data_IF_230094119041
#
_entry.id   IF_230094119041
#
_cell.length_a   1.000
_cell.length_b   1.000
_cell.length_c   1.000
_cell.angle_alpha   90.00
_cell.angle_beta   90.00
_cell.angle_gamma   90.00
#
_symmetry.space_group_name_H-M   'P 1'
#
loop_
_entity.id
_entity.type
_entity.pdbx_description
1 polymer ?
#
# COMPACT_ATOMS: atom_id res chain seq x y z
N UNK A 1 -14.42 77.24 66.91
CA UNK A 1 -13.48 75.87 66.09
C UNK A 1 -14.24 75.90 65.16
N UNK A 2 -13.81 76.24 63.43
CA UNK A 2 -14.35 76.20 62.59
C UNK A 2 -13.56 75.00 61.86
N UNK A 3 -14.47 74.04 61.43
CA UNK A 3 -14.40 73.14 60.31
C UNK A 3 -14.93 73.81 58.87
N UNK A 4 -14.01 73.58 58.26
CA UNK A 4 -14.23 73.97 56.24
C UNK A 4 -14.73 73.36 55.70
N UNK A 5 -15.87 72.60 55.33
CA UNK A 5 -17.01 71.94 54.87
C UNK A 5 -16.06 72.28 53.25
N UNK A 6 -15.71 71.51 52.49
CA UNK A 6 -15.53 71.71 50.73
C UNK A 6 -16.83 72.06 50.09
N UNK A 7 -16.67 72.77 48.88
CA UNK A 7 -18.12 73.14 47.99
C UNK A 7 -18.28 71.99 47.48
N UNK A 8 -19.60 71.06 47.90
CA UNK A 8 -19.87 70.24 47.10
C UNK A 8 -20.52 70.35 46.14
N UNK A 9 -20.63 69.81 45.02
CA UNK A 9 -21.07 70.39 43.25
C UNK A 9 -22.45 70.38 43.47
N UNK A 10 -23.03 72.10 43.03
CA UNK A 10 -24.08 72.49 43.13
C UNK A 10 -24.95 71.43 42.73
N UNK A 11 -24.91 70.82 41.58
CA UNK A 11 -26.36 69.80 41.19
C UNK A 11 -26.45 68.69 42.52
N UNK A 12 -25.41 68.24 43.34
CA UNK A 12 -25.52 67.27 44.15
C UNK A 12 -25.94 67.85 45.45
N UNK A 13 -25.85 69.14 46.10
CA UNK A 13 -26.67 70.26 46.62
C UNK A 13 -28.00 70.43 46.59
N UNK A 14 -28.30 70.07 45.56
CA UNK A 14 -29.37 70.53 44.83
C UNK A 14 -30.19 68.85 45.10
N UNK A 15 -29.76 67.78 44.26
CA UNK A 15 -29.98 66.57 44.80
C UNK A 15 -30.33 65.88 46.14
N UNK A 16 -29.45 66.48 47.03
CA UNK A 16 -29.43 66.20 48.58
C UNK A 16 -30.50 66.70 49.13
N UNK A 17 -30.78 68.72 48.61
CA UNK A 17 -32.06 69.24 49.01
C UNK A 17 -33.35 68.27 48.89
N UNK A 18 -33.57 68.65 47.43
CA UNK A 18 -34.69 67.60 47.12
C UNK A 18 -34.85 66.11 47.45
N UNK A 19 -33.86 65.58 47.76
CA UNK A 19 -34.31 64.17 48.27
C UNK A 19 -34.66 64.51 49.93
N UNK A 20 -33.92 65.45 50.45
CA UNK A 20 -34.40 65.90 51.81
C UNK A 20 -35.59 66.32 51.91
N UNK A 21 -36.31 67.03 50.69
CA UNK A 21 -37.72 67.72 50.65
C UNK A 21 -39.09 66.61 50.53
N UNK A 22 -38.13 65.77 49.75
CA UNK A 22 -39.38 64.53 49.54
C UNK A 22 -39.00 63.54 51.00
N UNK A 23 -38.20 63.33 51.72
CA UNK A 23 -38.05 62.72 52.43
C UNK A 23 -38.79 63.01 53.79
N UNK A 24 -38.71 64.38 53.55
CA UNK A 24 -39.77 65.50 54.73
C UNK A 24 -41.44 65.32 54.37
N UNK A 25 -42.01 65.36 52.76
CA UNK A 25 -42.79 65.56 52.75
C UNK A 25 -43.19 64.29 52.38
N UNK A 26 -42.69 62.66 52.53
CA UNK A 26 -42.55 61.53 52.36
C UNK A 26 -43.33 61.31 53.76
N UNK A 27 -42.39 62.05 55.05
CA UNK A 27 -42.76 61.29 56.05
C UNK A 27 -44.10 61.82 56.64
N UNK A 28 -44.67 63.40 56.58
CA UNK A 28 -45.76 63.65 56.74
C UNK A 28 -46.91 63.32 56.15
N UNK A 29 -46.90 62.78 54.82
CA UNK A 29 -47.49 62.16 54.09
C UNK A 29 -48.72 61.74 54.63
N UNK A 30 -48.77 61.34 55.64
CA UNK A 30 -50.13 61.01 56.52
C UNK A 30 -51.09 61.71 57.32
N UNK A 31 -50.14 63.09 57.54
CA UNK A 31 -50.91 64.31 58.34
C UNK A 31 -51.58 65.17 57.09
N UNK A 32 -50.97 64.79 56.11
CA UNK A 32 -51.49 65.89 54.96
C UNK A 32 -53.15 64.99 53.88
N UNK A 33 -53.17 63.58 54.46
CA UNK A 33 -54.32 62.60 54.06
C UNK A 33 -55.44 63.46 55.13
N UNK A 34 -56.51 64.06 54.53
CA UNK A 34 -57.70 64.90 55.48
C UNK A 34 -58.06 63.38 56.71
N UNK A 35 -58.97 64.30 57.68
CA UNK A 35 -59.65 63.26 58.38
C UNK A 35 -60.18 61.72 57.12
N UNK A 36 -60.14 60.77 58.14
CA UNK A 36 -61.02 59.49 57.38
C UNK A 36 -62.23 59.70 57.63
N UNK A 37 -63.15 59.93 56.69
CA UNK A 37 -64.53 60.56 56.80
C UNK A 37 -65.26 59.07 56.29
N UNK A 38 -66.05 58.57 56.86
CA UNK A 38 -66.99 57.17 56.44
C UNK A 38 -67.79 57.35 55.29
N UNK A 39 -67.94 56.22 54.23
CA UNK A 39 -68.67 56.29 53.32
C UNK A 39 -70.16 56.76 53.14
N UNK A 40 -70.70 56.85 54.10
CA UNK A 40 -71.81 57.10 54.41
C UNK A 40 -72.04 59.00 54.09
N UNK A 41 -70.55 59.69 54.80
CA UNK A 41 -70.35 61.16 54.90
C UNK A 41 -70.14 61.48 53.60
N UNK A 42 -69.21 60.65 52.72
CA UNK A 42 -69.05 61.07 51.19
C UNK A 42 -70.18 61.45 50.30
N UNK A 43 -71.09 60.98 50.55
CA UNK A 43 -72.18 60.70 50.17
C UNK A 43 -73.61 62.21 49.54
N UNK A 44 -72.91 63.04 50.90
CA UNK A 44 -73.34 63.87 51.22
C UNK A 44 -72.68 65.56 50.88
N UNK A 45 -71.63 65.42 50.16
CA UNK A 45 -70.41 66.39 49.60
C UNK A 45 -70.98 66.85 48.14
N UNK A 46 -70.95 67.91 47.67
CA UNK A 46 -71.07 68.42 46.11
C UNK A 46 -70.19 67.04 45.19
N UNK A 47 -70.88 67.06 44.09
CA UNK A 47 -70.65 65.92 43.08
C UNK A 47 -69.23 65.95 42.69
N UNK A 48 -68.51 67.14 42.76
CA UNK A 48 -67.11 67.29 42.43
C UNK A 48 -65.82 66.42 43.62
N UNK A 49 -66.15 66.77 44.87
CA UNK A 49 -65.56 65.96 46.46
C UNK A 49 -65.46 64.84 46.07
N UNK A 50 -66.58 63.97 46.08
CA UNK A 50 -67.10 62.77 46.54
C UNK A 50 -66.52 61.63 45.50
N UNK A 51 -65.91 62.48 44.53
CA UNK A 51 -65.32 61.74 43.42
C UNK A 51 -64.31 61.26 43.85
N UNK A 52 -62.98 62.51 44.26
CA UNK A 52 -61.74 62.70 44.72
C UNK A 52 -61.19 61.85 45.83
N UNK A 53 -62.68 61.77 46.93
CA UNK A 53 -62.46 61.04 48.15
C UNK A 53 -62.85 59.48 48.35
N UNK A 54 -63.53 59.00 47.33
CA UNK A 54 -63.80 57.80 47.43
C UNK A 54 -62.68 56.87 47.50
N UNK A 55 -62.68 55.89 48.48
CA UNK A 55 -61.40 55.14 48.87
C UNK A 55 -61.28 53.60 47.41
N UNK A 56 -60.56 54.20 46.39
CA UNK A 56 -60.31 53.33 45.73
C UNK A 56 -59.92 51.43 45.76
N UNK A 57 -61.25 50.97 45.46
CA UNK A 57 -61.19 49.33 45.79
C UNK A 57 -59.61 48.70 45.67
N UNK A 58 -59.68 47.37 46.39
CA UNK A 58 -58.68 46.94 46.40
C UNK A 58 -58.00 45.97 45.42
N UNK A 59 -58.92 46.02 44.66
CA UNK A 59 -58.93 44.68 43.45
C UNK A 59 -57.63 44.80 42.33
N UNK A 60 -57.55 46.13 41.96
CA UNK A 60 -56.29 46.99 40.90
C UNK A 60 -55.01 46.62 41.86
N UNK A 61 -55.04 46.57 42.75
CA UNK A 61 -53.72 46.35 44.09
C UNK A 61 -53.19 44.97 43.39
N UNK A 62 -54.30 43.98 43.77
CA UNK A 62 -53.90 42.44 43.91
C UNK A 62 -53.68 41.84 42.40
N UNK A 63 -54.50 42.57 41.33
CA UNK A 63 -53.59 42.63 39.76
C UNK A 63 -52.59 43.08 39.64
N UNK A 64 -52.61 44.14 40.34
CA UNK A 64 -51.02 44.49 40.05
C UNK A 64 -49.48 43.70 40.44
N UNK A 65 -50.07 43.55 41.86
CA UNK A 65 -48.87 42.37 42.45
C UNK A 65 -48.86 40.87 41.77
N UNK A 66 -50.09 40.08 41.08
CA UNK A 66 -49.64 38.98 40.17
C UNK A 66 -49.29 39.30 38.71
N UNK A 67 -49.47 40.51 38.29
CA UNK A 67 -48.77 41.35 37.12
C UNK A 67 -46.88 40.95 37.65
N UNK A 68 -46.83 41.91 38.31
CA UNK A 68 -45.41 41.72 39.27
C UNK A 68 -44.39 40.36 39.45
N UNK A 69 -45.47 39.38 39.82
CA UNK A 69 -45.05 38.24 40.66
C UNK A 69 -44.90 37.20 39.02
N UNK A 70 -46.06 37.38 38.22
CA UNK A 70 -45.81 36.70 36.96
C UNK A 70 -44.03 37.28 36.22
N UNK A 71 -43.99 38.71 36.27
CA UNK A 71 -42.79 39.36 35.48
C UNK A 71 -41.81 38.75 36.21
N UNK A 72 -41.47 38.83 37.40
CA UNK A 72 -40.66 38.11 38.17
C UNK A 72 -39.83 36.50 37.92
N UNK A 73 -41.22 35.83 37.47
CA UNK A 73 -41.31 34.55 37.14
C UNK A 73 -40.36 34.33 35.85
N UNK A 74 -40.94 35.51 34.86
CA UNK A 74 -40.90 35.35 33.72
C UNK A 74 -39.46 35.92 33.31
N UNK A 75 -39.04 36.66 34.43
CA UNK A 75 -37.69 37.43 34.16
C UNK A 75 -36.61 36.15 34.90
N UNK A 76 -36.54 35.58 35.79
CA UNK A 76 -36.17 34.74 36.65
C UNK A 76 -36.15 33.45 35.38
N UNK A 77 -36.78 32.85 34.78
CA UNK A 77 -37.06 31.76 33.74
C UNK A 77 -35.87 32.44 32.36
N UNK A 78 -36.06 33.65 31.73
CA UNK A 78 -35.17 34.15 30.94
C UNK A 78 -33.47 34.70 31.37
N UNK A 79 -33.38 34.45 32.46
CA UNK A 79 -31.88 34.89 32.98
C UNK A 79 -31.77 33.19 33.03
N UNK A 80 -32.84 32.16 33.66
CA UNK A 80 -31.48 30.50 33.50
C UNK A 80 -32.17 30.02 32.53
N UNK A 81 -33.00 29.76 31.92
CA UNK A 81 -33.46 29.36 30.72
C UNK A 81 -32.33 29.44 29.44
N UNK A 82 -32.20 27.98 28.88
CA UNK A 82 -30.73 27.90 28.20
C UNK A 82 -31.34 27.67 26.95
N UNK A 83 -30.75 27.99 25.98
CA UNK A 83 -32.17 27.04 24.59
C UNK A 83 -30.67 27.28 23.47
N UNK A 84 -30.51 25.93 23.12
CA UNK A 84 -29.49 25.31 22.24
C UNK A 84 -29.17 26.30 20.92
N UNK A 85 -28.25 27.13 20.49
CA UNK A 85 -27.92 27.36 19.29
C UNK A 85 -27.39 26.65 17.90
N UNK A 86 -28.62 26.57 17.02
CA UNK A 86 -27.67 25.24 16.31
C UNK A 86 -27.59 25.89 14.76
N UNK A 87 -26.21 25.52 13.96
CA UNK A 87 -25.87 25.79 12.89
C UNK A 87 -26.75 24.29 11.58
N UNK A 88 -27.42 25.10 10.94
CA UNK A 88 -28.56 24.03 9.63
C UNK A 88 -27.60 23.86 8.46
N UNK A 89 -26.82 22.75 8.29
CA UNK A 89 -26.02 22.16 7.47
C UNK A 89 -27.05 21.37 6.57
N UNK A 90 -27.03 21.33 5.33
CA UNK A 90 -28.08 20.96 4.09
C UNK A 90 -26.83 19.80 3.76
N UNK A 91 -27.14 18.60 3.23
CA UNK A 91 -26.49 17.74 2.85
C UNK A 91 -27.22 16.15 2.47
N UNK A 92 -26.60 15.20 2.38
CA UNK A 92 -26.70 13.92 1.41
C UNK A 92 -26.05 12.63 2.44
N UNK A 93 -26.61 11.37 2.52
CA UNK A 93 -25.79 10.44 3.55
C UNK A 93 -24.78 9.56 2.33
N UNK A 94 -23.61 9.60 2.63
CA UNK A 94 -22.87 9.15 1.77
C UNK A 94 -21.87 7.74 2.90
N UNK A 95 -21.29 6.91 2.23
CA UNK A 95 -20.99 5.36 2.97
C UNK A 95 -19.18 6.29 3.19
N UNK A 96 -19.52 5.61 4.75
CA UNK A 96 -18.03 6.10 4.92
C UNK A 96 -16.38 5.64 3.71
N UNK A 97 -16.90 3.98 4.39
CA UNK A 97 -15.92 3.62 3.25
C UNK A 97 -15.92 3.82 1.61
N UNK A 98 -14.83 4.49 1.16
CA UNK A 98 -14.91 4.94 -0.57
C UNK A 98 -15.26 3.45 -1.06
N UNK A 99 -16.15 3.81 -2.03
CA UNK A 99 -16.33 2.84 -3.03
C UNK A 99 -15.41 2.14 -3.57
N UNK A 100 -15.62 0.97 -3.70
CA UNK A 100 -14.31 0.37 -4.43
C UNK A 100 -14.37 0.29 -5.99
N UNK A 101 -13.89 0.69 -6.61
CA UNK A 101 -13.77 0.59 -8.35
C UNK A 101 -13.05 -0.79 -8.48
N UNK A 102 -13.37 -1.67 -9.50
CA UNK A 102 -12.88 -2.22 -10.11
C UNK A 102 -12.74 -2.31 -11.57
N UNK A 103 -11.24 -2.17 -11.86
CA UNK A 103 -10.42 -1.52 -13.41
C UNK A 103 -9.57 -2.59 -13.37
N UNK A 104 -9.58 -3.06 -14.59
CA UNK A 104 -8.71 -3.75 -15.48
C UNK A 104 -7.29 -3.56 -15.61
N UNK A 105 -6.15 -3.98 -15.50
CA UNK A 105 -4.71 -3.84 -15.09
C UNK A 105 -3.98 -3.42 -17.00
N UNK A 106 -4.84 -4.50 -17.62
CA UNK A 106 -4.20 -4.51 -19.24
C UNK A 106 -5.77 -4.41 -20.10
N UNK A 107 -5.69 -3.98 -21.69
CA UNK A 107 -6.37 -4.14 -22.73
C UNK A 107 -6.67 -5.58 -22.76
N UNK A 108 -8.26 -5.50 -22.31
CA UNK A 108 -8.78 -7.03 -22.27
C UNK A 108 -10.21 -7.97 -22.95
N UNK A 109 -10.46 -8.61 -23.68
CA UNK A 109 -11.70 -8.61 -24.04
C UNK A 109 -12.64 -9.66 -22.73
N UNK A 110 -13.55 -8.77 -22.66
CA UNK A 110 -14.67 -9.67 -21.75
C UNK A 110 -14.76 -10.99 -22.03
N UNK A 111 -14.91 -12.28 -21.39
CA UNK A 111 -15.43 -13.69 -21.81
C UNK A 111 -16.47 -13.92 -21.24
N UNK A 112 -16.96 -13.38 -19.68
CA UNK A 112 -17.91 -13.45 -19.05
C UNK A 112 -18.16 -12.91 -17.91
N UNK A 113 -19.50 -11.72 -18.04
CA UNK A 113 -20.01 -11.16 -16.60
C UNK A 113 -20.91 -11.94 -15.87
N UNK A 114 -20.26 -12.28 -14.87
CA UNK A 114 -20.72 -13.10 -13.47
C UNK A 114 -21.93 -12.64 -12.07
N UNK A 115 -21.78 -11.34 -12.47
CA UNK A 115 -22.56 -10.44 -11.64
C UNK A 115 -23.50 -9.28 -12.20
N UNK A 116 -25.08 -8.88 -11.74
CA UNK A 116 -25.69 -7.86 -12.14
C UNK A 116 -25.37 -6.62 -11.28
N UNK A 117 -26.40 -5.22 -11.77
CA UNK A 117 -26.07 -4.47 -10.81
C UNK A 117 -27.03 -4.77 -9.58
N UNK A 118 -26.66 -4.54 -8.41
CA UNK A 118 -27.77 -4.63 -7.09
C UNK A 118 -27.17 -6.22 -6.62
N UNK A 119 -26.20 -6.98 -7.07
CA UNK A 119 -26.20 -8.29 -6.56
C UNK A 119 -25.26 -8.14 -4.83
N UNK A 120 -25.37 -9.04 -4.11
CA UNK A 120 -24.14 -9.15 -3.23
C UNK A 120 -23.64 -10.00 -3.09
N UNK A 121 -22.65 -9.69 -2.87
CA UNK A 121 -21.34 -10.62 -3.37
C UNK A 121 -20.18 -10.70 -2.04
N UNK A 122 -19.68 -11.59 -1.91
CA UNK A 122 -18.50 -11.83 -1.25
C UNK A 122 -16.88 -11.67 -1.34
N UNK A 123 -16.27 -11.03 -0.30
CA UNK A 123 -15.10 -10.78 -0.60
C UNK A 123 -14.11 -12.40 -1.54
N UNK A 124 -13.36 -12.26 -1.98
CA UNK A 124 -13.01 -12.68 -3.42
C UNK A 124 -13.80 -13.66 -4.56
N UNK A 125 -15.09 -13.35 -4.62
CA UNK A 125 -15.80 -13.71 -5.33
C UNK A 125 -15.58 -13.35 -7.03
N UNK A 126 -15.60 -13.98 -7.47
CA UNK A 126 -15.07 -13.69 -9.10
C UNK A 126 -16.56 -13.35 -9.60
N UNK A 127 -16.15 -12.31 -10.30
CA UNK A 127 -17.41 -10.47 -10.97
C UNK A 127 -17.14 -11.21 -12.30
N UNK A 128 -16.21 -10.59 -12.89
CA UNK A 128 -15.51 -10.66 -14.38
C UNK A 128 -14.79 -11.68 -14.68
N UNK A 129 -14.80 -12.50 -15.89
CA UNK A 129 -13.80 -13.30 -16.49
C UNK A 129 -13.47 -12.20 -17.38
N UNK A 130 -11.90 -12.42 -17.80
CA UNK A 130 -11.14 -11.72 -18.87
C UNK A 130 -10.85 -12.94 -19.78
N UNK A 131 -10.73 -12.59 -21.21
CA UNK A 131 -10.16 -13.96 -21.94
C UNK A 131 -8.57 -14.05 -21.33
N UNK A 132 -8.12 -15.33 -20.70
CA UNK A 132 -6.87 -15.62 -20.56
C UNK A 132 -5.58 -16.03 -21.68
N UNK A 133 -6.28 -15.84 -22.88
CA UNK A 133 -5.74 -16.93 -24.05
C UNK A 133 -4.18 -16.34 -23.96
N UNK A 134 -4.16 -15.46 -24.32
CA UNK A 134 -2.10 -14.80 -24.43
C UNK A 134 -2.01 -15.05 -22.92
N UNK A 135 -2.28 -14.41 -22.13
CA UNK A 135 -1.34 -14.66 -20.89
C UNK A 135 -1.16 -16.24 -20.70
N UNK A 136 -2.20 -17.46 -20.81
CA UNK A 136 -1.90 -18.61 -20.38
C UNK A 136 -0.89 -19.20 -21.76
N UNK A 137 -0.81 -18.85 -22.91
CA UNK A 137 -0.19 -19.28 -23.78
C UNK A 137 1.59 -18.69 -23.70
N UNK A 138 1.73 -17.94 -23.06
CA UNK A 138 2.85 -17.15 -22.62
C UNK A 138 3.70 -17.88 -21.80
N UNK A 139 2.76 -17.86 -20.52
CA UNK A 139 3.01 -18.76 -19.71
C UNK A 139 3.41 -20.13 -19.86
N UNK A 140 2.54 -20.70 -21.01
CA UNK A 140 2.76 -22.36 -21.22
C UNK A 140 4.20 -22.12 -22.03
N UNK A 141 4.44 -21.08 -22.74
CA UNK A 141 5.73 -20.91 -23.20
C UNK A 141 6.90 -20.77 -22.35
N UNK A 142 6.73 -19.26 -21.28
CA UNK A 142 7.74 -20.02 -20.36
C UNK A 142 8.07 -20.99 -19.47
N UNK A 143 6.90 -21.78 -19.25
CA UNK A 143 7.30 -23.35 -18.63
C UNK A 143 7.91 -24.08 -19.20
N UNK A 144 7.85 -24.24 -20.89
CA UNK A 144 8.41 -24.88 -21.66
C UNK A 144 9.99 -24.42 -22.02
N UNK A 145 10.49 -23.23 -21.88
CA UNK A 145 11.71 -22.75 -21.64
C UNK A 145 12.04 -23.29 -20.15
N UNK A 146 11.25 -22.87 -19.27
CA UNK A 146 11.72 -22.98 -17.83
C UNK A 146 12.10 -24.19 -17.44
N UNK A 147 11.54 -25.46 -18.35
CA UNK A 147 11.56 -26.84 -18.08
C UNK A 147 12.93 -27.61 -18.83
N UNK A 148 13.06 -26.67 -19.97
CA UNK A 148 14.21 -27.21 -20.93
C UNK A 148 15.47 -26.65 -20.09
N UNK A 149 15.48 -25.21 -19.24
CA UNK A 149 17.07 -25.07 -18.83
C UNK A 149 16.81 -25.70 -17.68
N UNK A 150 15.97 -26.39 -16.88
CA UNK A 150 16.33 -27.33 -15.36
C UNK A 150 16.92 -28.36 -16.31
N UNK A 151 16.53 -28.76 -17.24
CA UNK A 151 17.18 -30.12 -17.74
C UNK A 151 18.46 -30.21 -18.18
N UNK A 152 18.81 -28.93 -18.89
CA UNK A 152 20.37 -28.98 -19.16
C UNK A 152 21.07 -28.22 -18.21
N UNK A 153 20.58 -27.85 -16.82
CA UNK A 153 21.53 -27.42 -15.44
C UNK A 153 21.49 -29.12 -14.97
N UNK A 154 20.75 -30.11 -15.09
CA UNK A 154 20.82 -31.45 -14.95
C UNK A 154 21.66 -32.18 -15.27
N UNK A 155 21.61 -32.25 -16.56
CA UNK A 155 22.61 -33.19 -17.28
C UNK A 155 24.31 -32.32 -17.17
N UNK A 156 23.95 -31.07 -17.52
CA UNK A 156 25.78 -30.55 -17.31
C UNK A 156 25.99 -30.68 -15.76
N UNK A 157 25.72 -31.02 -14.68
CA UNK A 157 25.65 -31.43 -13.54
C UNK A 157 26.01 -32.77 -13.28
N UNK A 158 25.50 -33.67 -13.78
CA UNK A 158 25.48 -35.06 -13.89
C UNK A 158 26.81 -35.34 -14.68
N UNK A 159 27.13 -34.73 -16.05
CA UNK A 159 28.19 -34.77 -16.82
C UNK A 159 29.32 -34.43 -16.10
N UNK A 160 29.43 -33.17 -15.27
CA UNK A 160 30.30 -32.82 -14.31
C UNK A 160 30.81 -34.06 -12.91
N UNK A 161 29.59 -34.45 -12.56
CA UNK A 161 29.76 -35.33 -11.23
C UNK A 161 30.76 -36.44 -12.29
N UNK A 162 30.60 -36.89 -13.32
CA UNK A 162 30.53 -38.13 -13.94
C UNK A 162 32.08 -38.07 -14.66
N UNK A 163 32.72 -36.80 -14.58
CA UNK A 163 33.93 -36.71 -15.32
C UNK A 163 35.04 -36.19 -14.46
N UNK A 164 34.13 -36.09 -12.40
CA UNK A 164 34.99 -36.10 -11.43
C UNK A 164 35.22 -37.75 -10.86
N UNK A 165 34.30 -38.38 -11.12
CA UNK A 165 34.22 -39.43 -10.46
C UNK A 165 34.16 -40.92 -11.38
N UNK A 166 34.49 -40.41 -12.85
CA UNK A 166 35.20 -41.02 -13.62
C UNK A 166 33.89 -42.54 -13.86
N UNK A 167 32.83 -42.33 -13.37
CA UNK A 167 31.55 -42.93 -14.03
C UNK A 167 30.06 -42.22 -14.58
N UNK A 168 29.28 -43.46 -15.12
CA UNK A 168 28.69 -43.18 -16.43
C UNK A 168 27.84 -42.23 -15.62
N UNK A 169 27.00 -40.78 -15.96
CA UNK A 169 25.91 -39.82 -15.47
C UNK A 169 24.91 -40.88 -15.05
N UNK A 170 24.32 -40.70 -14.20
CA UNK A 170 22.79 -40.59 -13.92
C UNK A 170 21.87 -39.56 -13.58
N UNK A 171 20.71 -39.64 -14.35
CA UNK A 171 19.75 -38.54 -13.98
C UNK A 171 18.70 -38.61 -12.59
N UNK A 172 17.99 -38.16 -11.88
CA UNK A 172 16.86 -37.91 -10.87
C UNK A 172 15.57 -39.39 -12.09
N UNK A 173 15.61 -39.86 -11.14
CA UNK A 173 14.04 -40.37 -11.86
C UNK A 173 12.89 -39.97 -12.61
N UNK A 174 13.08 -38.55 -11.99
CA UNK A 174 11.84 -37.81 -12.59
C UNK A 174 12.09 -36.88 -13.96
N UNK A 175 13.44 -37.59 -14.37
CA UNK A 175 13.93 -36.93 -15.40
C UNK A 175 13.31 -37.40 -17.11
N UNK A 176 13.13 -36.72 -17.84
CA UNK A 176 12.37 -36.97 -19.25
C UNK A 176 13.23 -38.27 -20.36
N UNK A 177 12.94 -39.10 -20.49
CA UNK A 177 13.56 -39.87 -21.45
C UNK A 177 14.50 -39.23 -22.67
N UNK A 178 13.87 -38.22 -23.50
CA UNK A 178 14.63 -37.57 -24.13
C UNK A 178 16.01 -36.75 -23.73
N UNK A 179 16.01 -36.26 -22.04
CA UNK A 179 17.21 -35.96 -21.53
C UNK A 179 18.26 -37.11 -21.14
N UNK A 180 17.72 -38.32 -20.79
CA UNK A 180 18.31 -39.33 -20.43
C UNK A 180 19.01 -39.90 -22.01
N UNK A 181 18.27 -39.71 -22.80
CA UNK A 181 19.00 -40.09 -24.30
C UNK A 181 20.34 -39.10 -24.40
N UNK A 182 20.09 -37.81 -24.47
CA UNK A 182 20.77 -36.63 -24.95
C UNK A 182 22.29 -36.75 -23.79
N UNK A 183 21.86 -36.93 -22.76
CA UNK A 183 22.66 -37.09 -21.24
C UNK A 183 24.10 -38.32 -22.23
N UNK A 184 23.35 -39.56 -22.65
CA UNK A 184 24.46 -40.54 -22.98
C UNK A 184 25.17 -40.28 -24.04
N UNK A 185 24.26 -39.80 -25.05
CA UNK A 185 24.68 -39.13 -26.05
C UNK A 185 26.27 -38.40 -26.15
N UNK A 186 25.94 -37.49 -25.43
CA UNK A 186 26.90 -36.41 -25.04
C UNK A 186 28.16 -37.32 -24.22
N UNK A 187 28.11 -38.08 -23.04
CA UNK A 187 29.05 -38.85 -22.63
C UNK A 187 29.55 -39.96 -23.13
N UNK A 188 28.97 -40.49 -24.45
CA UNK A 188 29.28 -41.09 -25.31
C UNK A 188 30.70 -40.42 -26.29
N UNK A 189 30.05 -39.10 -26.79
CA UNK A 189 31.40 -38.74 -27.28
C UNK A 189 32.79 -38.66 -26.44
N UNK A 190 32.27 -37.45 -25.31
CA UNK A 190 33.11 -37.54 -24.31
C UNK A 190 33.88 -38.74 -24.05
N UNK A 191 33.44 -39.34 -23.51
CA UNK A 191 34.09 -41.14 -23.21
C UNK A 191 35.22 -41.45 -24.61
N UNK A 192 34.68 -41.92 -26.08
CA UNK A 192 35.24 -42.23 -27.11
C UNK A 192 36.29 -40.88 -27.68
N UNK A 193 36.30 -39.76 -27.36
CA UNK A 193 37.54 -38.60 -27.18
C UNK A 193 37.98 -39.18 -26.64
N UNK A 194 38.25 -39.43 -24.80
CA UNK A 194 39.29 -39.81 -23.97
C UNK A 194 39.92 -40.90 -24.31
N UNK A 195 39.10 -42.42 -24.82
CA UNK A 195 39.22 -43.31 -25.49
C UNK A 195 40.45 -43.49 -26.14
N UNK A 196 40.48 -42.30 -27.36
CA UNK A 196 41.20 -42.40 -29.18
C UNK A 196 42.27 -41.69 -28.29
N UNK A 197 42.39 -40.76 -27.53
CA UNK A 197 43.67 -40.33 -26.58
C UNK A 197 44.45 -41.09 -25.71
N UNK A 198 43.88 -41.90 -24.48
CA UNK A 198 45.08 -42.66 -24.10
C UNK A 198 44.93 -44.09 -24.99
N UNK A 199 44.50 -44.28 -26.20
CA UNK A 199 45.23 -44.97 -26.71
C UNK A 199 46.69 -44.44 -27.70
N UNK A 200 46.08 -43.18 -28.30
CA UNK A 200 47.25 -42.62 -28.69
C UNK A 200 48.78 -42.44 -27.29
N UNK A 201 48.08 -42.36 -26.39
CA UNK A 201 49.38 -42.71 -24.92
C UNK A 201 49.97 -43.55 -24.99
N UNK A 202 49.08 -44.79 -25.32
CA UNK A 202 49.54 -46.19 -25.06
C UNK A 202 50.27 -46.47 -26.34
N UNK A 203 50.00 -46.11 -27.38
CA UNK A 203 50.65 -46.37 -28.85
C UNK A 203 52.42 -45.61 -28.91
N UNK A 204 52.35 -44.35 -28.00
CA UNK A 204 53.45 -43.40 -28.15
C UNK A 204 54.13 -44.27 -26.47
N UNK A 205 53.77 -44.56 -25.57
CA UNK A 205 54.70 -45.59 -24.55
C UNK A 205 55.14 -47.18 -25.11
N UNK A 206 54.13 -47.42 -26.25
CA UNK A 206 55.44 -48.70 -27.09
C UNK A 206 56.46 -48.51 -27.81
N UNK A 207 56.08 -47.94 -28.45
CA UNK A 207 57.34 -46.66 -29.63
C UNK A 207 58.44 -46.40 -28.25
N UNK A 208 58.18 -45.76 -27.07
CA UNK A 208 59.38 -45.57 -25.81
C UNK A 208 60.00 -47.16 -25.94
N UNK A 209 59.21 -47.82 -24.85
CA UNK A 209 59.70 -49.23 -24.65
C UNK A 209 60.57 -50.00 -25.88
N UNK A 210 59.93 -49.67 -27.19
CA UNK A 210 61.00 -50.34 -28.19
C UNK A 210 62.00 -49.66 -28.15
N UNK A 211 62.54 -48.49 -28.62
CA UNK A 211 63.48 -47.69 -28.71
C UNK A 211 64.24 -48.16 -27.44
N UNK A 212 63.99 -47.81 -26.20
CA UNK A 212 64.69 -48.88 -25.20
C UNK A 212 65.66 -49.77 -24.98
N UNK A 213 64.73 -51.04 -25.58
CA UNK A 213 64.96 -52.17 -25.96
C UNK A 213 66.24 -52.09 -26.80
N UNK A 214 66.05 -51.57 -27.92
CA UNK A 214 67.36 -50.93 -29.22
C UNK A 214 68.09 -50.33 -27.97
N UNK A 215 68.01 -49.43 -27.72
CA UNK A 215 69.52 -48.79 -26.62
C UNK A 215 70.21 -49.65 -25.99
N UNK A 216 68.93 -50.70 -24.98
CA UNK A 216 69.95 -51.33 -24.12
C UNK A 216 70.63 -52.90 -24.79
N UNK A 217 70.09 -53.35 -26.07
CA UNK A 217 70.98 -53.79 -26.94
C UNK A 217 72.49 -53.22 -27.24
N UNK A 218 72.50 -52.15 -27.94
CA UNK A 218 73.53 -51.05 -28.10
C UNK A 218 74.47 -50.70 -27.04
N UNK A 219 74.01 -50.79 -25.80
CA UNK A 219 74.89 -50.46 -24.36
C UNK A 219 75.28 -51.79 -24.13
N UNK A 220 75.02 -52.80 -24.94
CA UNK A 220 75.46 -54.08 -23.90
C UNK A 220 76.43 -54.82 -24.98
N UNK A 221 76.00 -54.70 -26.51
CA UNK A 221 77.05 -54.90 -27.74
C UNK A 221 78.66 -53.93 -27.44
N UNK A 222 78.15 -53.06 -27.71
CA UNK A 222 79.39 -51.58 -27.59
C UNK A 222 80.88 -51.82 -26.84
N UNK A 223 80.58 -52.29 -25.34
CA UNK A 223 81.70 -52.46 -24.86
C UNK A 223 82.55 -53.93 -25.37
N UNK A 224 81.62 -54.93 -26.08
CA UNK A 224 82.13 -56.12 -26.82
C UNK A 224 82.84 -55.20 -28.39
N UNK A 225 82.53 -54.35 -28.80
CA UNK A 225 82.81 -54.09 -29.73
C UNK A 225 84.30 -53.06 -29.54
N UNK A 226 84.13 -52.42 -28.56
CA UNK A 226 85.53 -51.80 -27.94
C UNK A 226 86.23 -52.42 -27.98
N UNK A 227 86.14 -53.78 -26.97
CA UNK A 227 87.05 -54.53 -26.44
C UNK A 227 88.11 -55.29 -27.16
N UNK A 228 87.27 -55.83 -28.79
CA UNK A 228 87.28 -56.09 -29.80
C UNK A 228 88.71 -55.56 -30.58
N UNK A 229 88.27 -54.43 -30.93
CA UNK A 229 89.06 -53.48 -31.32
C UNK A 229 90.36 -53.09 -30.78
N UNK A 230 90.40 -52.96 -29.22
CA UNK A 230 91.85 -53.22 -28.52
C UNK A 230 92.64 -54.46 -28.62
N UNK A 231 91.95 -55.27 -28.39
CA UNK A 231 92.74 -56.79 -28.89
C UNK A 231 93.22 -56.88 -30.27
N UNK A 232 92.42 -56.51 -31.40
CA UNK A 232 93.10 -56.62 -32.55
C UNK A 232 93.53 -55.19 -32.86
N UNK A 233 93.96 -53.98 -32.28
CA UNK A 233 94.96 -53.22 -31.98
C UNK A 233 96.08 -53.48 -32.22
N UNK A 234 96.05 -54.44 -31.01
CA UNK A 234 97.36 -55.00 -29.76
C UNK A 234 98.05 -56.01 -30.68
N UNK A 235 97.25 -56.90 -31.72
CA UNK A 235 97.76 -58.00 -32.26
C UNK A 235 98.80 -57.71 -33.37
N UNK A 236 97.99 -56.20 -33.96
CA UNK A 236 97.99 -55.21 -34.83
C UNK A 236 99.73 -54.88 -34.91
N UNK A 237 99.87 -54.53 -33.45
CA UNK A 237 100.95 -53.29 -33.09
C UNK A 237 102.04 -54.42 -32.65
N UNK A 238 102.09 -55.90 -32.61
CA UNK A 238 102.64 -56.78 -32.21
C UNK A 238 103.36 -57.69 -33.79
N UNK A 239 102.62 -57.27 -35.38
CA UNK A 239 102.59 -57.87 -36.16
C UNK A 239 102.18 -59.01 -36.57
N UNK A 240 101.56 -59.52 -36.04
CA UNK A 240 100.38 -61.18 -36.22
C UNK A 240 99.29 -60.54 -36.99
N UNK A 241 98.87 -59.42 -37.27
CA UNK A 241 97.26 -59.21 -38.32
C UNK A 241 97.85 -58.22 -39.26
N UNK A 242 97.59 -57.79 -39.76
CA UNK A 242 97.39 -56.40 -40.68
C UNK A 242 96.60 -55.68 -40.72
N UNK A 243 97.35 -54.28 -40.40
CA UNK A 243 96.10 -53.05 -40.00
C UNK A 243 94.97 -52.80 -40.60
N UNK A 244 95.14 -53.27 -41.97
CA UNK A 244 93.14 -52.97 -42.38
C UNK A 244 92.56 -53.93 -41.75
N UNK A 245 92.89 -55.10 -40.69
CA UNK A 245 91.92 -55.80 -40.02
C UNK A 245 91.22 -55.01 -38.97
N UNK A 246 92.38 -54.07 -38.21
CA UNK A 246 91.96 -53.12 -37.19
C UNK A 246 90.90 -52.07 -37.59
N UNK A 247 91.18 -51.75 -38.84
CA UNK A 247 89.70 -50.24 -39.60
C UNK A 247 88.80 -50.67 -39.56
N UNK A 248 88.38 -52.25 -40.32
CA UNK A 248 87.39 -52.47 -39.94
C UNK A 248 86.15 -52.65 -38.91
N UNK A 249 87.17 -52.84 -37.52
CA UNK A 249 86.67 -53.02 -36.11
C UNK A 249 86.50 -51.45 -35.75
N UNK A 250 87.15 -50.78 -35.86
CA UNK A 250 86.98 -49.16 -35.60
C UNK A 250 85.92 -48.67 -36.22
N UNK A 251 85.37 -49.20 -37.40
CA UNK A 251 84.66 -48.65 -38.18
C UNK A 251 82.96 -49.47 -37.51
N UNK A 252 83.06 -50.61 -37.36
CA UNK A 252 82.33 -51.84 -36.50
C UNK A 252 81.61 -50.43 -35.43
N UNK A 253 82.45 -50.63 -34.34
CA UNK A 253 82.63 -49.84 -33.28
C UNK A 253 81.89 -48.27 -33.58
N UNK A 254 82.59 -47.57 -34.81
CA UNK A 254 82.07 -46.17 -34.80
C UNK A 254 80.62 -46.22 -34.91
N UNK A 255 80.00 -47.14 -35.80
CA UNK A 255 79.30 -47.59 -36.36
C UNK A 255 78.02 -47.50 -35.25
N UNK A 256 78.16 -48.73 -34.62
CA UNK A 256 77.15 -48.98 -32.99
C UNK A 256 77.36 -47.81 -31.50
N UNK A 257 78.60 -46.98 -31.85
CA UNK A 257 78.74 -45.53 -31.32
C UNK A 257 77.20 -44.60 -31.61
N UNK A 258 77.30 -44.17 -32.89
CA UNK A 258 76.63 -43.36 -33.16
C UNK A 258 75.47 -43.86 -33.61
N UNK A 259 74.89 -44.92 -33.64
CA UNK A 259 73.39 -45.65 -33.93
C UNK A 259 73.24 -45.24 -32.20
N UNK A 260 74.26 -45.84 -31.24
CA UNK A 260 73.44 -45.42 -29.88
C UNK A 260 73.09 -44.13 -29.76
N UNK A 261 73.66 -43.16 -30.32
CA UNK A 261 73.63 -41.81 -30.36
C UNK A 261 72.07 -41.32 -30.75
N UNK A 262 72.23 -41.83 -31.94
CA UNK A 262 70.79 -42.00 -32.87
C UNK A 262 69.41 -42.35 -31.58
N UNK A 263 69.90 -43.41 -31.41
CA UNK A 263 68.51 -44.34 -30.22
C UNK A 263 68.52 -43.25 -29.42
N UNK A 264 69.43 -43.00 -28.37
CA UNK A 264 69.34 -41.93 -27.40
C UNK A 264 68.33 -40.65 -27.96
N UNK A 265 68.68 -40.25 -29.09
CA UNK A 265 68.44 -38.53 -29.42
C UNK A 265 66.65 -38.86 -29.96
N UNK A 266 66.21 -39.99 -30.61
CA UNK A 266 65.07 -40.50 -31.12
C UNK A 266 64.19 -40.92 -29.66
N UNK A 267 64.77 -41.32 -28.00
CA UNK A 267 64.17 -41.87 -26.92
C UNK A 267 64.09 -40.67 -26.14
N UNK A 268 64.78 -39.02 -26.75
CA UNK A 268 64.53 -37.98 -26.26
C UNK A 268 63.03 -37.25 -26.77
N UNK A 269 63.16 -37.67 -28.27
CA UNK A 269 61.91 -37.24 -28.97
C UNK A 269 60.44 -38.08 -28.72
N UNK A 270 61.08 -39.31 -28.49
CA UNK A 270 59.59 -39.86 -28.11
C UNK A 270 59.01 -39.57 -26.70
N UNK A 271 59.80 -38.96 -25.88
CA UNK A 271 59.48 -38.93 -24.28
C UNK A 271 58.55 -37.43 -24.75
N UNK A 272 59.39 -36.48 -25.36
CA UNK A 272 59.04 -35.31 -25.64
C UNK A 272 57.35 -35.35 -26.36
N UNK A 273 57.32 -36.35 -27.11
CA UNK A 273 55.77 -36.23 -28.24
C UNK A 273 54.64 -37.31 -26.89
N UNK A 274 55.40 -37.62 -25.80
CA UNK A 274 54.09 -38.18 -24.98
C UNK A 274 53.89 -37.13 -24.18
N UNK A 275 54.67 -36.42 -23.68
CA UNK A 275 54.53 -35.49 -22.95
C UNK A 275 53.25 -34.65 -23.30
N UNK A 276 53.60 -34.43 -24.55
CA UNK A 276 52.52 -33.43 -25.55
C UNK A 276 51.57 -34.07 -25.97
N UNK A 277 51.16 -35.34 -25.88
CA UNK A 277 49.96 -36.22 -26.07
C UNK A 277 49.38 -36.26 -24.64
N UNK A 278 49.99 -36.06 -23.23
CA UNK A 278 49.54 -36.31 -22.45
C UNK A 278 48.81 -34.80 -21.81
N UNK A 279 49.67 -33.17 -22.46
CA UNK A 279 49.33 -31.95 -22.47
C UNK A 279 47.98 -31.97 -22.83
N UNK A 280 48.05 -32.47 -24.28
CA UNK A 280 46.51 -32.25 -25.21
C UNK A 280 45.41 -33.46 -24.38
N UNK A 281 45.75 -34.61 -23.65
CA UNK A 281 44.39 -34.96 -22.85
C UNK A 281 43.80 -33.83 -21.66
N UNK A 282 44.98 -33.43 -21.15
CA UNK A 282 44.78 -32.68 -19.56
C UNK A 282 44.12 -31.76 -20.39
N UNK A 283 44.51 -30.90 -21.34
CA UNK A 283 43.60 -29.04 -22.04
C UNK A 283 42.48 -29.73 -22.53
N UNK A 284 42.06 -30.96 -23.08
CA UNK A 284 40.71 -31.12 -23.36
C UNK A 284 39.72 -31.75 -22.46
N UNK A 285 40.31 -32.23 -21.01
CA UNK A 285 39.87 -32.43 -19.94
C UNK A 285 39.18 -31.16 -19.27
N UNK A 286 40.28 -30.33 -19.12
CA UNK A 286 40.63 -28.94 -18.80
C UNK A 286 39.11 -28.00 -19.62
N UNK A 287 39.32 -27.95 -20.68
CA UNK A 287 38.23 -27.48 -21.85
C UNK A 287 36.93 -27.95 -21.82
N UNK A 288 36.62 -29.49 -21.51
CA UNK A 288 35.10 -29.79 -21.35
C UNK A 288 34.99 -29.52 -20.06
N UNK A 289 35.86 -29.33 -19.03
CA UNK A 289 35.14 -28.93 -17.44
C UNK A 289 34.84 -27.53 -17.72
N UNK A 290 35.22 -26.90 -18.07
CA UNK A 290 35.04 -25.26 -18.47
C UNK A 290 33.57 -24.91 -19.11
N UNK A 291 33.70 -25.57 -19.96
CA UNK A 291 33.10 -25.30 -21.87
C UNK A 291 31.23 -26.14 -20.64
N UNK A 292 31.35 -27.04 -19.69
CA UNK A 292 30.21 -27.74 -19.30
C UNK A 292 29.84 -26.75 -18.00
N UNK A 293 30.87 -26.35 -17.16
CA UNK A 293 30.42 -24.97 -16.10
C UNK A 293 30.04 -24.03 -16.50
N UNK A 294 30.62 -23.35 -18.08
CA UNK A 294 29.81 -22.18 -18.80
C UNK A 294 28.66 -22.39 -18.84
N UNK A 295 28.37 -23.44 -19.43
CA UNK A 295 26.86 -24.19 -19.99
C UNK A 295 25.78 -24.36 -18.73
N UNK A 296 26.49 -24.78 -17.69
CA UNK A 296 25.74 -24.37 -16.32
C UNK A 296 25.60 -23.15 -15.63
N UNK A 297 26.23 -22.41 -15.84
CA UNK A 297 25.92 -21.07 -15.29
C UNK A 297 25.18 -20.11 -16.18
N UNK A 298 25.41 -20.24 -17.46
CA UNK A 298 24.00 -19.88 -18.34
C UNK A 298 22.88 -20.53 -17.94
N UNK A 299 22.36 -21.92 -17.66
CA UNK A 299 21.60 -22.45 -17.74
C UNK A 299 20.99 -22.17 -16.34
N UNK A 300 21.43 -22.01 -14.82
CA UNK A 300 21.08 -20.88 -13.84
C UNK A 300 20.40 -19.78 -14.01
N UNK A 301 21.52 -19.14 -14.71
CA UNK A 301 21.22 -17.70 -15.05
C UNK A 301 19.65 -17.65 -15.47
N UNK A 302 19.63 -18.44 -16.65
CA UNK A 302 18.56 -17.85 -17.52
C UNK A 302 17.02 -18.37 -16.48
N UNK A 303 17.59 -20.19 -15.95
CA UNK A 303 16.36 -20.49 -14.70
C UNK A 303 15.64 -19.91 -14.04
N UNK A 304 16.44 -18.61 -13.25
CA UNK A 304 16.29 -17.57 -12.66
C UNK A 304 15.60 -16.48 -13.38
N UNK A 305 16.18 -16.17 -14.37
CA UNK A 305 15.53 -14.77 -15.20
C UNK A 305 14.25 -15.48 -15.71
N UNK A 306 13.50 -16.83 -16.06
CA UNK A 306 12.52 -17.61 -16.55
C UNK A 306 11.84 -17.62 -15.29
N UNK A 307 12.17 -18.36 -14.20
CA UNK A 307 11.11 -18.29 -12.83
C UNK A 307 10.74 -16.87 -12.46
N UNK A 308 11.24 -15.91 -12.75
CA UNK A 308 10.33 -15.01 -12.23
C UNK A 308 9.46 -13.95 -13.35
N UNK A 309 9.78 -14.55 -14.90
CA UNK A 309 8.62 -13.88 -15.43
C UNK A 309 7.78 -15.17 -15.95
N UNK A 310 7.88 -16.15 -15.02
CA UNK A 310 6.54 -17.63 -14.98
C UNK A 310 5.87 -17.24 -13.94
N UNK A 311 6.36 -16.53 -12.55
CA UNK A 311 5.59 -15.75 -11.88
C UNK A 311 4.41 -14.42 -12.22
N UNK A 312 5.66 -13.54 -13.11
CA UNK A 312 4.88 -12.32 -13.75
C UNK A 312 3.42 -12.74 -14.64
N UNK A 313 3.59 -13.73 -15.63
CA UNK A 313 2.59 -14.09 -16.29
C UNK A 313 1.97 -15.22 -15.19
N UNK A 314 1.94 -15.63 -14.08
CA UNK A 314 1.09 -16.09 -13.02
C UNK A 314 0.11 -15.19 -12.96
N UNK A 315 0.76 -14.38 -12.27
CA UNK A 315 -0.01 -12.99 -11.25
C UNK A 315 -0.60 -12.26 -12.64
N UNK A 316 -0.30 -12.21 -13.90
CA UNK A 316 -1.03 -11.56 -15.50
C UNK A 316 -2.17 -12.53 -15.20
N UNK A 317 -2.81 -13.42 -15.87
CA UNK A 317 -3.19 -14.72 -15.93
C UNK A 317 -4.16 -14.79 -14.08
N UNK A 318 -3.42 -14.34 -13.26
CA UNK A 318 -4.63 -14.02 -12.04
C UNK A 318 -5.71 -12.55 -12.28
N UNK A 319 -4.71 -11.73 -12.73
CA UNK A 319 -5.32 -10.77 -12.62
C UNK A 319 -6.90 -10.58 -13.60
N UNK A 320 -6.76 -11.84 -14.66
CA UNK A 320 -7.79 -11.91 -15.92
C UNK A 320 -9.01 -12.63 -15.46
N UNK A 321 -9.20 -12.88 -13.89
CA UNK A 321 -9.97 -12.89 -13.40
C UNK A 321 -10.15 -11.76 -12.13
N UNK A 322 -11.25 -11.55 -12.17
CA UNK A 322 -11.50 -10.15 -11.31
C UNK A 322 -12.54 -10.48 -10.40
N UNK A 323 -12.24 -10.21 -9.01
CA UNK A 323 -12.45 -10.68 -7.62
C UNK A 323 -13.35 -9.43 -6.96
N UNK A 324 -13.64 -9.56 -5.93
CA UNK A 324 -14.10 -8.43 -5.28
C UNK A 324 -13.52 -8.36 -4.22
N UNK A 325 -12.66 -7.43 -3.78
CA UNK A 325 -11.94 -7.45 -2.76
C UNK A 325 -12.43 -7.16 -1.39
N UNK A 326 -13.39 -6.96 -1.40
CA UNK A 326 -14.65 -7.20 -0.34
C UNK A 326 -16.09 -7.10 -0.47
N UNK A 327 -16.55 -7.74 0.46
CA UNK A 327 -17.96 -7.79 0.54
C UNK A 327 -18.68 -6.99 0.47
N UNK A 328 -19.93 -7.07 -0.82
CA UNK A 328 -20.68 -5.42 -1.09
C UNK A 328 -21.83 -5.90 -1.76
N UNK A 329 -22.33 -4.68 -2.51
CA UNK A 329 -23.23 -4.88 -3.56
C UNK A 329 -22.50 -4.09 -4.63
N UNK A 330 -22.79 -4.65 -5.57
CA UNK A 330 -22.16 -4.43 -7.12
C UNK A 330 -23.31 -3.36 -7.95
N UNK A 331 -22.46 -1.91 -7.69
CA UNK A 331 -23.19 -1.30 -8.32
C UNK A 331 -22.39 -0.60 -9.58
N UNK A 332 -23.30 -0.27 -11.03
CA UNK A 332 -22.26 0.58 -11.90
C UNK A 332 -21.65 -0.17 -12.51
N UNK A 333 -22.19 -1.57 -13.17
CA UNK A 333 -21.61 -2.61 -13.82
C UNK A 333 -21.44 -1.66 -15.34
N UNK A 334 -20.78 -1.42 -15.85
CA UNK A 334 -20.29 -0.92 -17.35
C UNK A 334 -20.16 -1.87 -18.73
N UNK A 335 -19.81 -2.87 -18.25
CA UNK A 335 -19.62 -4.02 -19.23
C UNK A 335 -21.08 -4.97 -19.11
N UNK A 336 -21.39 -4.82 -19.94
CA UNK A 336 -22.67 -5.63 -20.06
C UNK A 336 -22.53 -6.70 -21.90
N UNK A 337 -21.87 -6.91 -22.40
CA UNK A 337 -21.72 -7.65 -23.31
C UNK A 337 -20.40 -8.70 -23.14
N UNK A 338 -21.14 -9.65 -23.44
CA UNK A 338 -19.82 -10.73 -23.69
C UNK A 338 -19.07 -10.49 -25.09
N UNK A 339 -17.41 -10.66 -25.33
CA UNK A 339 -16.66 -10.59 -26.23
C UNK A 339 -16.31 -8.84 -26.31
N UNK A 340 -16.72 -7.89 -25.65
CA UNK A 340 -16.30 -6.32 -25.44
C UNK A 340 -15.28 -6.18 -25.14
N UNK A 341 -14.25 -5.44 -25.31
CA UNK A 341 -12.89 -4.83 -25.51
C UNK A 341 -12.68 -4.02 -24.56
N UNK A 342 -12.45 -4.19 -22.87
CA UNK A 342 -11.87 -2.95 -22.24
C UNK A 342 -10.77 -2.48 -22.27
N UNK A 343 -10.58 -1.52 -21.91
CA UNK A 343 -9.04 -0.52 -21.92
C UNK A 343 -8.77 -0.31 -20.54
N UNK A 344 -7.46 -0.64 -20.04
CA UNK A 344 -6.49 -0.33 -19.21
C UNK A 344 -7.20 1.03 -18.45
N UNK A 345 -7.42 0.66 -16.71
CA UNK A 345 -7.98 1.61 -15.70
C UNK A 345 -9.67 1.93 -16.28
N UNK A 346 -10.08 1.11 -16.96
CA UNK A 346 -11.67 1.58 -17.38
C UNK A 346 -12.65 1.15 -16.41
N UNK A 347 -12.89 1.78 -15.33
CA UNK A 347 -14.05 1.45 -14.54
C UNK A 347 -15.16 0.26 -14.94
N UNK A 348 -15.28 -0.50 -14.50
CA UNK A 348 -16.35 -1.59 -14.94
C UNK A 348 -17.33 -1.76 -13.97
N UNK A 349 -17.17 -1.92 -12.53
CA UNK A 349 -18.02 -1.76 -11.80
C UNK A 349 -17.59 -1.06 -10.38
N UNK A 350 -18.55 -0.72 -9.29
CA UNK A 350 -18.00 -0.08 -8.30
C UNK A 350 -19.04 -1.54 -7.33
N UNK A 351 -18.13 -1.59 -6.36
CA UNK A 351 -18.76 -2.39 -4.70
C UNK A 351 -18.80 -1.57 -3.53
N UNK A 352 -19.94 -1.50 -3.12
CA UNK A 352 -20.50 -0.82 -1.31
C UNK A 352 -20.39 -1.82 -0.93
N UNK A 353 -19.18 -1.53 -0.07
CA UNK A 353 -19.41 -2.34 1.54
C UNK A 353 -20.62 -2.49 2.17
N UNK A 354 -21.33 -3.92 2.77
CA UNK A 354 -22.04 -3.73 3.42
C UNK A 354 -22.18 -2.96 4.86
N UNK A 355 -20.48 -3.35 5.49
CA UNK A 355 -20.48 -3.37 7.36
C UNK A 355 -19.82 -1.91 7.26
N UNK A 356 -19.75 -0.49 5.95
CA UNK A 356 -19.73 0.53 5.86
C UNK A 356 -20.78 1.16 6.31
N UNK A 357 -19.84 2.17 7.74
CA UNK A 357 -20.38 3.24 8.16
C UNK A 357 -21.15 4.20 7.31
N UNK A 358 -22.38 4.31 7.67
CA UNK A 358 -22.94 5.60 7.06
C UNK A 358 -22.56 6.68 7.53
N UNK A 359 -22.32 7.93 6.62
CA UNK A 359 -21.76 9.36 7.43
C UNK A 359 -22.84 10.39 6.08
N UNK A 360 -23.36 11.63 7.22
CA UNK A 360 -23.34 12.41 6.18
C UNK A 360 -22.44 13.41 5.74
N UNK A 361 -22.48 13.35 4.19
CA UNK A 361 -21.70 14.95 3.79
C UNK A 361 -22.73 15.97 3.84
N UNK A 362 -22.44 16.86 4.56
CA UNK A 362 -23.18 18.14 4.91
C UNK A 362 -22.28 19.52 4.26
N UNK A 363 -22.82 20.78 4.13
CA UNK A 363 -22.64 21.86 3.29
C UNK A 363 -22.63 22.93 4.82
N UNK A 364 -21.85 23.70 5.17
CA UNK A 364 -21.62 24.32 6.13
C UNK A 364 -21.86 25.85 5.55
N UNK A 365 -22.49 26.48 5.50
CA UNK A 365 -22.74 28.26 4.72
C UNK A 365 -21.46 28.78 5.94
N UNK A 366 -21.07 29.53 5.24
CA UNK A 366 -19.51 30.72 5.77
C UNK A 366 -19.98 31.44 6.68
N UNK A 367 -20.91 31.98 7.31
CA UNK A 367 -22.10 32.28 8.78
C UNK A 367 -21.72 31.52 9.73
N UNK A 368 -21.71 30.11 9.68
CA UNK A 368 -21.68 28.98 10.35
C UNK A 368 -20.61 28.31 11.21
N UNK A 369 -19.56 28.46 10.41
CA UNK A 369 -18.44 27.65 9.93
C UNK A 369 -17.93 27.73 11.25
N UNK A 370 -17.24 29.61 11.74
CA UNK A 370 -16.71 29.86 13.06
C UNK A 370 -17.00 28.98 14.08
N UNK A 371 -17.88 28.49 14.55
CA UNK A 371 -19.19 27.81 15.84
C UNK A 371 -18.40 26.39 15.52
N UNK A 372 -18.74 25.74 14.20
CA UNK A 372 -18.76 24.56 14.15
C UNK A 372 -17.19 23.51 14.38
N UNK A 373 -17.04 23.04 15.02
CA UNK A 373 -16.00 21.86 16.13
C UNK A 373 -15.93 20.29 15.34
N UNK A 374 -14.90 20.00 15.20
CA UNK A 374 -15.09 18.22 15.18
C UNK A 374 -15.36 17.89 16.97
N UNK A 375 -16.53 17.06 16.80
CA UNK A 375 -16.72 16.39 18.07
C UNK A 375 -18.25 16.91 18.61
N UNK A 376 -18.53 18.14 17.65
CA UNK A 376 -19.82 18.50 18.47
C UNK A 376 -21.31 17.46 18.09
N UNK A 377 -22.37 17.33 18.94
CA UNK A 377 -23.53 16.62 18.43
C UNK A 377 -24.00 16.90 17.36
N UNK A 378 -24.66 16.97 16.62
CA UNK A 378 -25.31 16.62 15.12
C UNK A 378 -26.63 16.13 15.17
N UNK A 379 -28.47 17.08 15.47
CA UNK A 379 -29.65 16.12 15.26
C UNK A 379 -29.55 16.14 13.70
N UNK A 380 -29.62 14.77 12.77
CA UNK A 380 -29.90 14.87 11.25
C UNK A 380 -31.78 14.06 11.36
N UNK A 381 -32.06 15.40 10.46
CA UNK A 381 -33.40 15.39 9.87
C UNK A 381 -33.15 14.92 8.29
N UNK A 382 -33.94 13.54 7.97
CA UNK A 382 -33.78 12.70 6.79
C UNK A 382 -35.24 13.64 6.18
N UNK A 383 -34.87 13.92 4.72
CA UNK A 383 -35.92 14.17 4.21
C UNK A 383 -37.27 13.39 3.44
N UNK A 384 -36.44 12.70 3.21
CA UNK A 384 -37.56 10.86 2.86
C UNK A 384 -38.56 10.69 3.96
N UNK A 385 -37.94 11.10 5.55
CA UNK A 385 -38.59 10.66 6.91
C UNK A 385 -39.15 11.92 7.44
N UNK A 386 -40.27 12.53 7.56
CA UNK A 386 -40.66 13.62 8.46
C UNK A 386 -40.49 13.15 10.31
N UNK A 387 -39.29 14.61 10.13
CA UNK A 387 -38.68 14.00 11.68
C UNK A 387 -39.93 14.30 12.62
N UNK A 388 -41.62 15.34 12.38
CA UNK A 388 -41.68 14.96 13.24
C UNK A 388 -42.65 13.71 13.82
N UNK A 389 -42.53 12.90 13.10
CA UNK A 389 -43.25 11.56 12.99
C UNK A 389 -42.14 10.62 13.36
N UNK A 390 -41.13 10.85 12.98
CA UNK A 390 -40.47 9.53 13.07
C UNK A 390 -39.07 10.14 14.18
N UNK A 391 -38.87 11.35 14.46
CA UNK A 391 -37.91 11.86 14.97
C UNK A 391 -36.83 12.12 14.14
N UNK A 392 -35.36 12.21 14.86
CA UNK A 392 -34.03 12.82 14.49
C UNK A 392 -33.21 11.63 14.61
N UNK A 393 -31.78 11.36 13.72
CA UNK A 393 -30.91 10.40 13.89
C UNK A 393 -29.84 11.73 14.84
N UNK A 394 -29.12 10.86 15.67
CA UNK A 394 -28.41 11.68 16.29
C UNK A 394 -26.61 10.95 15.85
N UNK A 395 -26.21 12.21 15.56
CA UNK A 395 -24.49 12.10 14.70
C UNK A 395 -23.72 13.39 15.64
N UNK A 396 -22.87 12.69 15.05
CA UNK A 396 -21.44 13.54 16.09
C UNK A 396 -20.44 14.17 14.56
N UNK A 397 -19.95 15.23 14.50
CA UNK A 397 -18.95 15.89 13.78
C UNK A 397 -17.72 15.05 13.65
N UNK A 398 -17.47 14.57 12.41
CA UNK A 398 -16.39 13.64 12.36
C UNK A 398 -14.84 14.47 12.04
N UNK A 399 -15.50 15.61 11.00
CA UNK A 399 -14.41 16.49 10.25
C UNK A 399 -14.82 17.53 9.67
N UNK A 400 -14.13 19.00 9.34
CA UNK A 400 -15.08 20.28 8.96
C UNK A 400 -13.87 20.06 7.85
N UNK A 401 -13.76 20.63 6.97
CA UNK A 401 -12.87 20.91 5.39
C UNK A 401 -12.38 22.27 5.70
N UNK A 402 -11.10 22.59 6.18
CA UNK A 402 -10.85 23.94 6.37
C UNK A 402 -10.24 24.95 4.82
N UNK A 403 -10.59 24.10 3.99
CA UNK A 403 -10.70 24.75 2.77
C UNK A 403 -12.33 25.08 2.53
N UNK A 404 -12.64 25.91 2.02
CA UNK A 404 -13.85 26.77 1.19
C UNK A 404 -14.02 26.39 -0.37
N UNK A 405 -15.02 25.94 -0.36
CA UNK A 405 -15.52 25.19 -1.98
C UNK A 405 -16.42 26.35 -2.14
N UNK A 406 -16.48 26.74 -3.44
CA UNK A 406 -17.07 27.93 -4.30
C UNK A 406 -18.37 27.16 -4.78
N UNK A 407 -19.79 27.53 -4.12
CA UNK A 407 -20.78 27.24 -5.12
C UNK A 407 -21.69 28.13 -5.79
N UNK A 408 -21.84 28.34 -6.55
CA UNK A 408 -22.62 29.25 -7.91
C UNK A 408 -23.29 30.27 -6.83
N UNK A 409 -24.53 29.53 -6.17
CA UNK A 409 -25.41 30.52 -5.61
C UNK A 409 -25.22 30.96 -4.52
N UNK A 410 -24.46 30.14 -3.54
CA UNK A 410 -24.30 30.00 -1.89
C UNK A 410 -23.19 30.45 -1.52
N UNK A 411 -22.42 31.03 -2.86
CA UNK A 411 -20.91 31.52 -2.13
C UNK A 411 -20.05 30.15 -1.83
N UNK A 412 -19.10 30.86 -0.48
CA UNK A 412 -18.27 30.27 0.36
C UNK A 412 -18.77 28.82 0.78
N UNK A 413 -18.54 27.88 0.58
CA UNK A 413 -19.21 26.98 1.77
C UNK A 413 -18.13 25.75 2.37
N UNK A 414 -18.11 25.14 3.45
CA UNK A 414 -17.49 24.28 4.19
C UNK A 414 -17.73 23.15 4.32
N UNK A 415 -17.79 22.02 3.11
CA UNK A 415 -17.74 20.61 3.54
C UNK A 415 -17.40 20.03 4.85
N UNK A 416 -18.86 19.36 5.52
CA UNK A 416 -18.19 18.88 6.85
C UNK A 416 -18.84 17.44 7.12
N UNK A 417 -17.93 16.11 7.55
CA UNK A 417 -18.34 14.96 7.80
C UNK A 417 -19.18 14.52 8.89
N UNK A 418 -20.10 14.59 9.02
CA UNK A 418 -21.17 13.47 10.48
C UNK A 418 -20.89 12.60 10.22
N UNK A 419 -20.94 11.88 11.64
CA UNK A 419 -20.97 10.22 11.83
C UNK A 419 -21.98 10.12 12.53
N UNK A 420 -22.92 9.34 11.68
CA UNK A 420 -24.16 9.25 12.56
C UNK A 420 -24.06 7.64 13.53
N UNK A 421 -25.31 7.70 14.49
CA UNK A 421 -24.83 6.81 15.39
C UNK A 421 -25.43 5.88 15.21
N UNK A 422 -26.53 5.61 14.49
CA UNK A 422 -27.32 4.52 13.70
C UNK A 422 -27.42 4.53 12.62
N UNK A 423 -27.77 3.47 12.37
CA UNK A 423 -27.31 3.00 10.56
C UNK A 423 -29.14 2.74 9.90
N UNK A 424 -29.91 2.80 10.68
CA UNK A 424 -31.43 2.21 10.89
C UNK A 424 -32.44 3.66 11.39
N UNK A 425 -33.61 3.65 10.76
CA UNK A 425 -34.46 4.30 11.48
C UNK A 425 -36.03 3.30 11.79
N UNK A 426 -36.59 3.63 12.59
CA UNK A 426 -38.49 2.81 12.70
C UNK A 426 -39.22 3.42 12.10
N UNK A 427 -39.23 3.23 11.28
CA UNK A 427 -40.95 3.75 10.46
C UNK A 427 -42.03 2.27 9.93
N UNK A 428 -43.15 2.96 11.05
CA UNK A 428 -44.00 1.91 11.55
C UNK A 428 -43.89 0.73 11.77
N UNK A 429 -42.88 0.77 12.69
CA UNK A 429 -42.65 -1.08 13.40
C UNK A 429 -41.70 -1.52 12.59
N UNK A 430 -41.06 -1.05 11.49
CA UNK A 430 -39.87 -1.66 10.46
C UNK A 430 -38.95 -1.44 10.43
N UNK A 431 -37.61 -1.48 10.81
CA UNK A 431 -36.18 -1.07 10.47
C UNK A 431 -36.22 -0.76 9.48
N UNK A 432 -35.77 0.11 8.90
CA UNK A 432 -34.92 0.57 7.46
C UNK A 432 -33.96 1.62 7.37
N UNK A 433 -32.80 0.66 6.85
CA UNK A 433 -31.56 1.10 6.61
C UNK A 433 -31.67 2.34 5.84
N UNK A 434 -30.58 3.43 6.21
CA UNK A 434 -30.39 4.30 5.41
C UNK A 434 -29.43 4.27 4.20
N UNK A 435 -29.90 4.61 3.39
CA UNK A 435 -29.46 4.30 2.04
C UNK A 435 -28.55 5.59 1.54
N UNK A 436 -27.28 5.38 0.76
CA UNK A 436 -26.36 6.38 0.29
C UNK A 436 -27.23 7.18 -0.47
N UNK A 437 -27.27 8.69 -1.09
CA UNK A 437 -27.71 9.57 -1.91
C UNK A 437 -29.07 9.75 -1.17
N UNK A 438 -29.72 9.83 0.13
CA UNK A 438 -30.72 10.63 0.73
C UNK A 438 -30.47 11.93 1.36
N UNK A 439 -30.75 12.91 1.08
CA UNK A 439 -31.16 14.15 1.60
C UNK A 439 -31.75 14.38 2.53
N UNK A 440 -30.13 15.03 3.10
CA UNK A 440 -30.40 15.25 5.01
C UNK A 440 -30.31 16.83 5.09
N UNK A 441 -30.87 17.14 6.18
CA UNK A 441 -30.58 18.34 6.74
C UNK A 441 -30.36 18.33 8.38
N UNK A 442 -28.58 18.83 8.84
CA UNK A 442 -27.76 18.28 9.72
C UNK A 442 -28.09 19.74 10.80
N UNK A 443 -28.52 19.64 11.92
CA UNK A 443 -28.51 20.69 13.25
C UNK A 443 -27.31 20.63 14.07
N UNK A 444 -26.70 21.31 13.82
CA UNK A 444 -24.99 20.88 14.48
C UNK A 444 -25.13 22.36 15.97
N UNK A 445 -25.23 21.34 16.79
CA UNK A 445 -25.54 22.25 18.28
C UNK A 445 -24.02 22.62 18.43
N UNK A 446 -23.98 24.68 17.86
CA UNK A 446 -22.52 24.82 18.42
C UNK A 446 -22.27 25.90 19.38
N UNK A 447 -23.92 25.96 20.56
CA UNK A 447 -23.81 26.60 21.44
C UNK A 447 -24.82 26.54 22.20
N UNK A 448 -25.00 27.07 23.87
CA UNK A 448 -26.11 27.27 24.33
C UNK A 448 -26.06 29.05 25.35
N UNK A 449 -27.27 29.57 24.64
CA UNK A 449 -27.50 31.05 24.82
C UNK A 449 -28.82 31.22 25.80
N UNK A 450 -28.70 32.39 26.75
CA UNK A 450 -30.24 32.41 27.60
C UNK A 450 -31.19 33.33 26.99
N UNK A 451 -32.22 33.33 27.20
CA UNK A 451 -33.29 33.50 26.69
C UNK A 451 -33.27 35.00 26.70
N UNK A 452 -32.54 35.94 27.61
CA UNK A 452 -32.91 37.09 27.91
C UNK A 452 -31.79 37.67 27.20
N UNK A 453 -30.31 37.16 26.65
CA UNK A 453 -29.62 37.27 25.78
C UNK A 453 -30.27 37.63 24.00
N UNK A 454 -30.95 37.03 24.04
CA UNK A 454 -32.11 37.58 22.58
C UNK A 454 -32.94 38.31 22.83
N UNK A 455 -33.72 38.98 23.75
CA UNK A 455 -34.10 39.93 23.80
C UNK A 455 -33.15 41.31 24.22
N UNK A 456 -32.44 41.23 24.56
CA UNK A 456 -31.12 42.48 24.55
C UNK A 456 -30.08 42.34 23.88
N UNK A 457 -29.83 41.49 23.06
CA UNK A 457 -29.22 41.70 21.40
C UNK A 457 -29.39 42.83 20.82
N UNK A 458 -30.40 43.37 20.50
CA UNK A 458 -30.59 44.53 19.42
C UNK A 458 -30.26 45.67 19.99
N UNK A 459 -30.31 45.92 21.19
CA UNK A 459 -29.97 46.96 22.06
C UNK A 459 -28.67 47.21 22.26
N UNK A 460 -27.54 45.73 22.72
CA UNK A 460 -26.36 45.78 22.74
C UNK A 460 -25.86 46.38 21.27
N UNK A 461 -25.97 45.93 20.43
CA UNK A 461 -25.90 46.01 18.93
C UNK A 461 -25.90 47.37 18.37
N UNK A 462 -27.20 47.88 18.86
CA UNK A 462 -26.82 49.17 18.21
C UNK A 462 -26.48 50.46 19.34
N UNK A 463 -26.26 49.81 20.60
CA UNK A 463 -25.32 50.99 21.33
C UNK A 463 -23.74 50.80 20.96
N UNK A 464 -23.56 48.97 20.77
CA UNK A 464 -21.78 49.44 20.09
C UNK A 464 -21.58 49.43 18.75
N UNK A 465 -22.29 49.80 17.89
CA UNK A 465 -22.28 50.39 16.71
C UNK A 465 -21.80 51.82 16.66
N UNK A 466 -22.96 52.69 17.56
CA UNK A 466 -23.14 53.75 17.91
C UNK A 466 -22.30 54.04 18.97
N UNK A 467 -20.96 53.67 19.53
CA UNK A 467 -19.77 53.64 19.65
C UNK A 467 -18.82 53.62 18.82
N UNK A 468 -18.60 53.31 18.03
CA UNK A 468 -18.01 53.25 17.01
C UNK A 468 -18.02 54.19 15.87
N UNK A 469 -17.68 55.51 15.69
CA UNK A 469 -17.15 55.83 14.68
C UNK A 469 -16.19 55.39 13.41
N UNK A 470 -16.36 56.03 11.98
CA UNK A 470 -15.31 54.87 11.61
C UNK A 470 -14.18 56.18 11.40
#
# INVERSE_FOLDING_TARGET
MNNAATPRHPAIELLARYKAIFQAAWAVRHELAGPKRLADETAFLPAALSLQETPAHPAPRRVAWVICVLFVIALAWAIFGQIDIVAVAQGRIVVSERTKTLQPLETSVVKRVLVKDGDAVQAGQVLVELDATNASADGASVQEQLSAMVSEERRTTALMAALKSNRAPALPKDSSARDSDQLQAEWQDITAKLAKLSAEQARREAEIATVRQTIAKLEATLPIAQQREADFKRLSDEGFIAGHAGQDRTRERIEQERDLATQRARLAEAQATLAESANTRSAYLAETQRALSDRQAQASSKRTQLTQELSKTEQRTRLTQMTAPVAGTVQQVAVHTEGGVVTEAQVLMIIVPKDAQVTAEVVIDNKDIGFVNAGQVAAIKLETFPFTRYGTVKAKVSSVTADAVNDEKRGAIFPATLALSQNSIVVDGKRIHLSPGMNVTAEIKTGKRRVIDYLLSPVQTAVGESMRER
#
